data_IF_585986357817
#
_entry.id   IF_585986357817
#
_cell.length_a   1.000
_cell.length_b   1.000
_cell.length_c   1.000
_cell.angle_alpha   90.00
_cell.angle_beta   90.00
_cell.angle_gamma   90.00
#
_symmetry.space_group_name_H-M   'P 1'
#
loop_
_entity.id
_entity.type
_entity.pdbx_description
1 polymer ?
#
# COMPACT_ATOMS: atom_id res chain seq x y z
N UNK A 1 -31.41 -57.24 17.12
CA UNK A 1 -29.83 -56.14 16.65
C UNK A 1 -30.09 -55.02 16.55
N UNK A 2 -29.73 -53.58 17.43
CA UNK A 2 -30.22 -52.40 17.00
C UNK A 2 -28.87 -51.95 16.10
N UNK A 3 -29.27 -51.35 14.76
CA UNK A 3 -28.93 -50.53 13.82
C UNK A 3 -29.14 -49.40 14.14
N UNK A 4 -28.07 -48.79 14.56
CA UNK A 4 -27.74 -47.23 14.46
C UNK A 4 -27.95 -46.40 13.39
N UNK A 5 -28.78 -45.53 13.66
CA UNK A 5 -28.98 -44.53 12.25
C UNK A 5 -27.56 -43.79 12.67
N UNK A 6 -26.72 -43.19 11.80
CA UNK A 6 -26.09 -42.41 11.58
C UNK A 6 -27.01 -41.42 10.93
N UNK A 7 -26.73 -40.42 11.68
CA UNK A 7 -27.45 -39.19 11.11
C UNK A 7 -26.37 -38.22 10.19
N UNK A 8 -26.82 -38.38 8.68
CA UNK A 8 -26.35 -37.31 7.49
C UNK A 8 -26.14 -35.76 7.70
N UNK A 9 -24.86 -35.87 8.51
CA UNK A 9 -24.42 -34.39 8.32
C UNK A 9 -24.77 -33.58 6.73
N UNK A 10 -25.89 -33.24 6.68
CA UNK A 10 -25.80 -32.08 5.04
C UNK A 10 -24.25 -31.13 5.42
N UNK A 11 -23.13 -31.40 4.72
CA UNK A 11 -22.64 -30.84 4.66
C UNK A 11 -23.09 -29.53 3.32
N UNK A 12 -23.24 -28.34 4.11
CA UNK A 12 -23.74 -27.24 3.55
C UNK A 12 -22.45 -26.75 3.34
N UNK A 13 -22.34 -27.30 1.95
CA UNK A 13 -21.02 -26.18 1.12
C UNK A 13 -21.21 -24.37 1.13
N UNK A 14 -20.10 -24.37 1.91
CA UNK A 14 -20.64 -22.41 2.03
C UNK A 14 -20.06 -21.57 0.78
N UNK A 15 -20.75 -21.69 -0.11
CA UNK A 15 -21.11 -21.28 -1.92
C UNK A 15 -22.26 -20.48 -1.44
N UNK A 16 -22.88 -20.82 -0.49
CA UNK A 16 -24.41 -19.39 -0.03
C UNK A 16 -23.52 -18.77 1.15
N UNK A 17 -22.79 -17.75 0.29
CA UNK A 17 -22.15 -16.27 1.15
C UNK A 17 -21.82 -14.98 0.09
N UNK A 18 -21.18 -15.57 -1.25
CA UNK A 18 -20.82 -14.72 -1.71
C UNK A 18 -21.96 -13.89 -2.23
N UNK A 19 -22.68 -12.81 -0.90
CA UNK A 19 -23.74 -11.95 -1.82
C UNK A 19 -22.95 -11.33 -2.52
N UNK A 20 -23.73 -10.92 -4.24
CA UNK A 20 -23.72 -10.54 -5.19
C UNK A 20 -24.19 -9.32 -4.51
N UNK A 21 -23.51 -8.37 -3.88
CA UNK A 21 -23.29 -6.90 -3.15
C UNK A 21 -24.33 -6.48 -4.75
N UNK A 22 -25.71 -5.76 -4.07
CA UNK A 22 -26.15 -5.12 -5.65
C UNK A 22 -25.41 -4.24 -5.99
N UNK A 23 -25.28 -4.73 -7.72
CA UNK A 23 -24.34 -3.84 -8.90
C UNK A 23 -25.32 -2.11 -8.66
N UNK A 24 -26.01 -1.83 -7.65
CA UNK A 24 -26.89 -0.69 -8.25
C UNK A 24 -27.34 0.29 -7.42
N UNK A 25 -26.31 0.38 -6.04
CA UNK A 25 -26.41 1.40 -5.24
C UNK A 25 -25.27 2.16 -6.13
N UNK A 26 -25.87 3.78 -6.16
CA UNK A 26 -24.83 4.87 -6.43
C UNK A 26 -23.55 4.82 -5.67
N UNK A 27 -22.34 5.03 -6.46
CA UNK A 27 -21.10 4.73 -5.95
C UNK A 27 -20.93 5.38 -4.76
N UNK A 28 -21.28 6.90 -5.16
CA UNK A 28 -21.39 7.76 -4.05
C UNK A 28 -22.32 7.58 -2.19
N UNK A 29 -21.65 8.25 -1.43
CA UNK A 29 -22.15 8.13 -0.26
C UNK A 29 -22.31 6.80 0.21
N UNK A 30 -21.59 5.53 -0.29
CA UNK A 30 -21.58 4.77 0.50
C UNK A 30 -20.21 4.26 0.54
N UNK A 31 -20.71 4.00 1.82
CA UNK A 31 -19.05 3.55 2.65
C UNK A 31 -18.67 1.87 2.49
N UNK A 32 -17.53 1.71 2.43
CA UNK A 32 -17.12 0.22 2.75
C UNK A 32 -17.17 -0.21 3.83
N UNK A 33 -17.51 -1.36 4.38
CA UNK A 33 -18.31 -1.60 5.90
C UNK A 33 -17.34 -3.83 5.44
N UNK A 34 -17.14 -4.02 6.83
CA UNK A 34 -16.73 -5.56 6.56
C UNK A 34 -17.64 -6.32 6.16
N UNK A 35 -17.50 -7.01 4.83
CA UNK A 35 -17.75 -7.84 3.94
C UNK A 35 -19.30 -7.35 3.26
N UNK A 36 -19.37 -5.64 3.14
CA UNK A 36 -19.99 -5.17 2.61
C UNK A 36 -20.06 -3.56 1.83
N UNK A 37 -20.94 -2.98 2.11
CA UNK A 37 -21.15 -1.93 1.71
C UNK A 37 -22.40 -1.35 2.45
N UNK A 38 -22.29 -0.33 3.28
CA UNK A 38 -23.53 0.35 3.65
C UNK A 38 -23.64 2.13 3.13
N UNK A 39 -24.69 2.45 2.98
CA UNK A 39 -24.97 4.11 2.70
C UNK A 39 -24.46 4.58 3.43
N UNK A 40 -24.33 5.63 3.59
CA UNK A 40 -23.64 6.82 5.19
C UNK A 40 -24.82 7.98 5.46
N UNK A 41 -24.90 7.99 6.68
CA UNK A 41 -25.98 8.70 7.39
C UNK A 41 -25.54 9.94 6.83
N UNK A 42 -26.31 11.02 5.77
CA UNK A 42 -25.78 12.17 5.49
C UNK A 42 -26.51 13.36 6.40
N UNK A 43 -26.03 13.86 7.29
CA UNK A 43 -26.77 14.95 8.11
C UNK A 43 -26.78 16.14 7.46
N UNK A 44 -27.55 16.76 6.39
CA UNK A 44 -27.97 17.75 5.79
C UNK A 44 -28.60 18.93 6.54
N UNK A 45 -28.65 18.61 7.49
CA UNK A 45 -29.50 20.34 8.42
C UNK A 45 -28.63 21.00 9.47
N UNK A 46 -27.43 20.14 9.69
CA UNK A 46 -26.30 20.61 10.47
C UNK A 46 -25.49 21.18 9.34
N UNK A 47 -25.51 22.54 10.39
CA UNK A 47 -24.44 23.95 9.53
C UNK A 47 -23.06 23.15 9.84
N UNK A 48 -22.48 23.13 8.34
CA UNK A 48 -20.86 23.13 8.07
C UNK A 48 -20.29 23.28 9.36
N UNK A 49 -20.17 24.78 9.85
CA UNK A 49 -18.99 25.11 10.73
C UNK A 49 -19.26 23.97 12.20
N UNK A 50 -20.02 23.74 12.18
CA UNK A 50 -21.04 22.69 13.33
C UNK A 50 -20.49 21.11 13.10
N UNK A 51 -20.89 21.06 11.64
CA UNK A 51 -20.20 19.86 11.68
C UNK A 51 -18.75 19.24 11.43
N UNK A 52 -18.01 20.40 10.83
CA UNK A 52 -16.41 20.60 11.14
C UNK A 52 -16.06 20.31 12.47
N UNK A 53 -16.71 20.95 13.49
CA UNK A 53 -16.27 21.03 14.74
C UNK A 53 -16.41 19.27 15.66
N UNK A 54 -17.38 18.58 14.88
CA UNK A 54 -17.71 17.23 15.61
C UNK A 54 -16.15 16.67 15.35
N UNK A 55 -15.25 16.89 14.33
CA UNK A 55 -13.79 16.09 14.31
C UNK A 55 -12.85 16.65 15.95
N UNK A 56 -13.16 17.21 16.23
CA UNK A 56 -12.77 17.47 17.29
C UNK A 56 -12.79 16.82 18.25
N UNK A 57 -14.34 15.68 18.31
CA UNK A 57 -14.88 14.48 18.84
C UNK A 57 -13.81 13.29 18.86
N UNK A 58 -14.98 12.33 19.83
CA UNK A 58 -14.53 11.02 19.58
C UNK A 58 -15.28 10.38 18.58
N UNK A 59 -14.41 10.44 17.81
CA UNK A 59 -14.56 9.52 16.57
C UNK A 59 -13.48 8.18 16.30
N UNK A 60 -14.19 7.31 15.30
CA UNK A 60 -13.50 5.92 15.05
C UNK A 60 -13.57 5.45 13.76
N UNK A 61 -12.77 5.19 12.73
CA UNK A 61 -12.73 5.10 11.45
C UNK A 61 -13.55 3.56 10.97
N UNK A 62 -14.31 3.57 10.56
CA UNK A 62 -15.77 2.51 10.22
C UNK A 62 -13.94 0.99 9.50
N UNK A 63 -14.45 -0.25 10.36
CA UNK A 63 -13.94 -1.06 10.27
C UNK A 63 -14.44 -1.35 8.81
N UNK A 64 -13.44 -1.50 7.99
CA UNK A 64 -13.80 -2.03 6.09
C UNK A 64 -13.67 -3.73 6.55
N UNK A 65 -12.87 -4.18 6.99
CA UNK A 65 -12.21 -5.69 7.13
C UNK A 65 -11.32 -6.01 6.05
N UNK A 66 -10.88 -4.71 5.63
CA UNK A 66 -9.85 -4.36 4.24
C UNK A 66 -8.74 -3.65 4.82
N UNK A 67 -7.65 -3.88 4.70
CA UNK A 67 -6.64 -2.74 5.45
C UNK A 67 -6.26 -1.95 4.06
N UNK A 68 -6.47 -2.03 2.97
CA UNK A 68 -6.14 -1.29 2.13
C UNK A 68 -7.34 0.14 1.94
N UNK A 69 -8.40 -0.25 1.84
CA UNK A 69 -9.76 0.66 2.01
C UNK A 69 -10.05 1.27 3.74
N UNK A 70 -10.17 2.57 3.28
CA UNK A 70 -10.57 3.60 4.25
C UNK A 70 -12.01 3.75 4.40
N UNK A 71 -11.99 3.64 5.88
CA UNK A 71 -13.34 3.84 6.42
C UNK A 71 -13.53 4.97 6.94
N UNK A 72 -14.76 5.58 6.70
CA UNK A 72 -14.92 7.07 6.52
C UNK A 72 -16.15 7.10 7.87
N UNK A 73 -16.80 7.81 8.54
CA UNK A 73 -17.58 7.98 9.12
C UNK A 73 -18.92 8.91 8.99
N UNK A 74 -19.98 8.84 9.51
CA UNK A 74 -21.39 9.97 8.75
C UNK A 74 -21.05 11.24 8.61
N UNK A 75 -20.39 11.63 9.74
CA UNK A 75 -19.55 13.03 9.90
C UNK A 75 -18.90 13.07 9.00
N UNK A 76 -17.91 12.67 8.89
CA UNK A 76 -16.95 12.74 7.30
C UNK A 76 -18.00 12.88 5.85
N UNK A 77 -18.82 11.70 5.75
CA UNK A 77 -19.69 12.13 4.43
C UNK A 77 -20.52 13.59 4.79
N UNK A 78 -20.70 13.42 5.92
CA UNK A 78 -22.09 14.87 5.98
C UNK A 78 -20.70 15.69 5.62
N UNK A 79 -19.82 16.39 6.17
CA UNK A 79 -19.00 17.71 5.28
C UNK A 79 -18.78 17.48 4.25
N UNK A 80 -18.35 16.15 3.52
CA UNK A 80 -17.63 16.02 2.25
C UNK A 80 -19.01 16.37 1.24
N UNK A 81 -20.49 15.87 2.20
CA UNK A 81 -21.66 16.91 1.08
C UNK A 81 -21.37 18.20 0.28
N UNK A 82 -20.95 19.16 1.82
CA UNK A 82 -20.56 20.30 1.02
C UNK A 82 -19.85 20.26 0.05
N UNK A 83 -19.35 19.53 -0.71
CA UNK A 83 -17.42 19.10 -1.57
C UNK A 83 -17.19 20.77 -0.76
N UNK A 84 -16.67 21.60 -2.03
CA UNK A 84 -15.98 22.62 -2.33
C UNK A 84 -16.13 23.53 -0.98
N UNK A 85 -17.26 23.76 -1.00
CA UNK A 85 -17.25 25.14 0.20
C UNK A 85 -17.08 24.29 1.82
N UNK A 86 -16.88 23.33 2.36
CA UNK A 86 -16.51 23.00 3.50
C UNK A 86 -14.44 22.70 3.30
N UNK A 87 -14.02 22.93 2.15
CA UNK A 87 -12.39 22.95 2.15
C UNK A 87 -11.51 24.17 3.31
N UNK A 88 -12.45 25.49 2.85
CA UNK A 88 -11.90 26.59 3.75
C UNK A 88 -12.08 26.55 5.45
N UNK A 89 -13.18 25.79 5.81
CA UNK A 89 -13.18 25.39 7.43
C UNK A 89 -12.65 24.04 7.48
N UNK A 90 -12.26 23.34 6.77
CA UNK A 90 -11.28 21.90 7.01
C UNK A 90 -9.33 22.68 7.64
N UNK A 91 -9.61 23.14 6.44
CA UNK A 91 -8.56 24.16 6.61
C UNK A 91 -7.83 24.89 7.69
N UNK A 92 -9.28 25.94 8.04
CA UNK A 92 -8.94 26.60 9.88
C UNK A 92 -9.07 25.66 10.47
N UNK A 93 -9.76 24.50 10.67
CA UNK A 93 -9.80 23.36 11.63
C UNK A 93 -8.54 23.00 11.75
N UNK A 94 -7.63 22.69 10.71
CA UNK A 94 -5.93 21.92 10.27
C UNK A 94 -5.08 22.52 11.13
N UNK A 95 -5.78 24.47 10.87
CA UNK A 95 -4.28 25.40 11.10
C UNK A 95 -4.89 25.73 12.77
N UNK A 96 -5.80 25.72 13.30
CA UNK A 96 -6.11 26.02 14.48
C UNK A 96 -6.35 25.12 16.04
N UNK A 97 -6.49 24.12 15.67
CA UNK A 97 -6.63 22.84 16.49
C UNK A 97 -5.76 22.26 16.64
N UNK A 98 -4.89 22.26 18.21
CA UNK A 98 -4.26 21.30 18.54
C UNK A 98 -4.44 19.44 18.25
N UNK A 99 -5.51 18.89 18.16
CA UNK A 99 -5.80 17.64 18.18
C UNK A 99 -5.33 16.67 16.63
N UNK A 100 -4.07 16.20 17.11
CA UNK A 100 -3.97 15.07 16.18
C UNK A 100 -4.66 14.53 14.96
N UNK A 101 -6.08 14.04 15.85
CA UNK A 101 -7.22 13.06 15.69
C UNK A 101 -8.17 14.40 14.36
N UNK A 102 -8.12 15.58 14.96
CA UNK A 102 -9.25 16.58 14.34
C UNK A 102 -8.44 16.91 13.20
N UNK A 103 -7.33 16.95 13.26
CA UNK A 103 -6.63 16.83 12.04
C UNK A 103 -6.47 16.15 11.21
N UNK A 104 -6.23 14.77 11.36
CA UNK A 104 -6.51 13.29 10.24
C UNK A 104 -7.80 13.76 10.24
N UNK A 105 -8.90 14.05 10.92
CA UNK A 105 -10.22 14.05 10.33
C UNK A 105 -10.56 14.87 9.15
N UNK A 106 -10.06 16.37 9.39
CA UNK A 106 -10.11 17.09 8.64
C UNK A 106 -9.33 16.46 6.90
N UNK A 107 -7.95 16.21 6.83
CA UNK A 107 -7.60 15.70 5.80
C UNK A 107 -8.21 14.54 5.24
N UNK A 108 -8.88 13.84 6.14
CA UNK A 108 -9.47 12.17 5.44
C UNK A 108 -11.10 13.21 4.56
N UNK A 109 -11.83 14.17 5.39
CA UNK A 109 -12.56 14.74 4.76
C UNK A 109 -12.07 15.59 3.42
N UNK A 110 -11.07 16.08 3.41
CA UNK A 110 -10.58 16.63 1.77
C UNK A 110 -10.54 15.59 1.06
N UNK A 111 -9.73 14.22 1.23
CA UNK A 111 -9.93 13.48 0.35
C UNK A 111 -11.06 12.81 -0.17
N UNK A 112 -11.95 12.51 1.06
CA UNK A 112 -13.34 12.45 0.63
C UNK A 112 -14.26 13.20 -0.24
N UNK A 113 -13.70 14.25 -0.26
CA UNK A 113 -14.06 15.28 -1.07
C UNK A 113 -13.34 15.07 -2.70
N UNK A 114 -12.32 15.16 -2.23
CA UNK A 114 -11.45 14.82 -4.04
C UNK A 114 -11.61 13.68 -4.61
N UNK A 115 -12.34 12.81 -3.86
CA UNK A 115 -12.95 10.91 -4.63
C UNK A 115 -14.27 11.22 -4.52
N UNK A 116 -14.92 12.44 -4.70
CA UNK A 116 -16.89 12.82 -4.66
C UNK A 116 -17.11 11.51 -3.77
N UNK A 117 -17.01 11.14 -2.30
CA UNK A 117 -17.70 10.56 -1.85
C UNK A 117 -17.46 8.74 -2.80
N UNK A 118 -16.87 8.66 -3.35
CA UNK A 118 -17.00 7.51 -3.92
C UNK A 118 -15.52 6.32 -3.31
N UNK A 119 -15.65 6.01 -2.35
CA UNK A 119 -14.55 5.13 -2.16
C UNK A 119 -14.76 3.37 -2.88
N UNK A 120 -13.60 3.29 -4.10
CA UNK A 120 -13.40 2.16 -4.43
C UNK A 120 -11.85 1.55 -4.56
N UNK A 121 -11.88 0.79 -5.39
CA UNK A 121 -10.70 0.03 -5.08
C UNK A 121 -9.85 -0.74 -4.55
N UNK A 122 -8.45 -1.17 -4.74
CA UNK A 122 -7.51 -1.49 -3.17
C UNK A 122 -6.79 -0.77 -3.23
N UNK A 123 -6.40 0.06 -3.84
CA UNK A 123 -4.66 0.54 -4.15
C UNK A 123 -4.84 2.03 -5.16
N UNK A 124 -6.45 2.31 -5.85
CA UNK A 124 -6.47 3.38 -6.50
C UNK A 124 -8.20 3.83 -6.63
N UNK A 125 -8.19 5.50 -6.03
CA UNK A 125 -9.05 6.18 -6.27
C UNK A 125 -8.97 7.00 -6.82
N UNK A 126 -9.67 7.61 -7.96
CA UNK A 126 -9.73 8.50 -9.11
C UNK A 126 -10.19 9.81 -8.13
N UNK A 127 -9.00 10.93 -8.19
CA UNK A 127 -9.72 12.01 -7.61
C UNK A 127 -10.16 13.12 -8.75
N UNK A 128 -11.04 13.46 -8.63
CA UNK A 128 -11.98 13.81 -9.30
C UNK A 128 -12.03 16.16 -9.04
N UNK A 129 -12.02 16.08 -7.67
CA UNK A 129 -12.16 17.53 -7.51
C UNK A 129 -10.84 17.81 -7.03
N UNK A 130 -9.91 18.79 -8.15
CA UNK A 130 -9.49 19.48 -8.49
C UNK A 130 -8.65 20.43 -7.07
N UNK A 131 -9.93 20.78 -6.31
CA UNK A 131 -9.70 22.06 -5.43
C UNK A 131 -8.97 21.40 -3.90
N UNK A 132 -9.66 20.48 -3.60
CA UNK A 132 -9.44 19.43 -2.56
C UNK A 132 -8.35 18.32 -3.08
N UNK A 133 -7.86 18.44 -4.27
CA UNK A 133 -6.28 17.79 -4.35
C UNK A 133 -5.16 18.58 -3.66
N UNK A 134 -5.75 19.83 -4.89
CA UNK A 134 -4.39 20.85 -4.39
C UNK A 134 -4.76 21.42 -2.85
N UNK A 135 -5.60 21.20 -2.42
CA UNK A 135 -5.66 21.30 -0.79
C UNK A 135 -4.92 20.41 -0.35
N UNK A 136 -4.78 18.75 -0.45
CA UNK A 136 -4.12 18.05 0.13
C UNK A 136 -2.36 18.29 -0.51
N UNK A 137 -2.64 18.68 -1.65
CA UNK A 137 -0.82 18.77 -2.12
C UNK A 137 0.00 20.18 -1.31
N UNK A 138 -1.04 20.94 -0.86
CA UNK A 138 -0.50 22.25 -0.29
C UNK A 138 -0.60 21.84 1.41
N UNK A 139 -0.64 20.30 2.13
CA UNK A 139 -0.61 19.94 3.05
C UNK A 139 0.88 18.68 2.79
N UNK A 140 1.48 18.92 1.64
CA UNK A 140 2.33 17.60 1.18
C UNK A 140 3.52 18.01 2.16
N UNK A 141 3.86 18.85 2.48
CA UNK A 141 5.10 19.84 3.46
C UNK A 141 4.91 19.67 5.03
N UNK A 142 3.84 19.17 5.59
CA UNK A 142 3.88 19.42 7.02
C UNK A 142 4.31 18.42 7.60
N UNK A 143 5.39 18.42 8.35
CA UNK A 143 6.25 17.45 9.09
C UNK A 143 5.00 16.62 9.42
N UNK A 144 3.76 16.70 10.14
CA UNK A 144 2.99 16.20 11.16
C UNK A 144 2.67 14.79 10.38
N UNK A 145 1.48 15.86 9.34
CA UNK A 145 0.49 14.82 8.43
C UNK A 145 1.07 15.14 7.12
N UNK A 146 2.01 15.43 6.58
CA UNK A 146 2.51 15.27 5.09
C UNK A 146 2.75 13.88 4.66
N UNK A 147 2.94 13.29 5.81
CA UNK A 147 3.03 11.75 5.07
C UNK A 147 1.63 11.20 4.91
N UNK A 148 0.67 11.48 5.63
CA UNK A 148 -0.64 11.35 5.31
C UNK A 148 -1.21 11.51 4.11
N UNK A 149 -1.12 13.04 3.71
CA UNK A 149 -1.52 13.45 2.74
C UNK A 149 -0.76 13.23 1.30
N UNK A 150 0.13 12.67 1.35
CA UNK A 150 1.01 11.70 0.51
C UNK A 150 0.69 10.97 0.22
N UNK A 151 0.28 10.24 1.15
CA UNK A 151 -0.24 8.84 1.12
C UNK A 151 -2.02 8.56 -0.29
N UNK A 152 -2.41 9.58 0.36
CA UNK A 152 -3.89 9.89 -0.25
C UNK A 152 -3.45 9.89 -1.62
N UNK A 153 -2.87 11.09 -2.07
CA UNK A 153 -2.41 12.04 -3.44
C UNK A 153 -1.88 10.62 -4.06
N UNK A 154 -1.36 9.73 -3.45
CA UNK A 154 -0.86 8.35 -4.18
C UNK A 154 -1.45 7.20 -4.66
N UNK A 155 -2.61 7.63 -4.42
CA UNK A 155 -4.01 6.89 -4.91
C UNK A 155 -4.39 7.02 -6.40
N UNK A 156 -4.57 8.32 -6.06
CA UNK A 156 -4.26 8.49 -8.05
C UNK A 156 -3.05 9.62 -8.59
N UNK A 157 -2.04 9.22 -8.54
CA UNK A 157 -0.71 9.75 -8.86
C UNK A 157 -1.10 11.01 -10.54
N UNK A 158 -1.39 12.04 -10.06
CA UNK A 158 -1.08 13.25 -11.28
C UNK A 158 0.26 13.69 -11.88
N UNK A 159 0.34 13.47 -12.84
CA UNK A 159 1.72 13.82 -13.08
C UNK A 159 2.17 15.42 -12.46
N UNK A 160 1.25 15.86 -12.88
CA UNK A 160 1.16 17.85 -11.96
C UNK A 160 1.95 18.08 -10.93
N UNK A 161 1.82 16.86 -9.70
CA UNK A 161 2.17 16.60 -8.49
C UNK A 161 3.29 16.95 -8.63
N UNK A 162 4.48 16.19 -8.83
CA UNK A 162 5.90 15.78 -9.25
C UNK A 162 6.60 17.24 -9.01
N UNK A 163 6.33 18.41 -9.61
CA UNK A 163 7.09 19.23 -9.34
C UNK A 163 7.65 20.15 -7.65
N UNK A 164 6.07 20.19 -6.73
CA UNK A 164 5.92 19.79 -5.80
C UNK A 164 6.42 18.66 -4.38
N UNK A 165 6.36 17.44 -5.49
CA UNK A 165 6.83 16.20 -4.72
C UNK A 165 8.25 16.21 -4.51
N UNK A 166 8.81 16.70 -5.86
CA UNK A 166 10.18 16.50 -5.87
C UNK A 166 11.25 17.91 -5.02
N UNK A 167 10.58 18.93 -5.18
CA UNK A 167 10.82 19.90 -4.28
C UNK A 167 10.30 20.09 -3.09
N UNK A 168 9.38 19.40 -2.27
CA UNK A 168 9.39 18.40 -0.92
C UNK A 168 10.50 17.73 -0.50
N UNK A 169 10.63 16.66 -1.63
CA UNK A 169 11.89 15.95 -1.25
C UNK A 169 13.06 16.33 -1.16
N UNK A 170 13.46 17.02 -1.80
CA UNK A 170 15.02 18.27 -2.11
C UNK A 170 15.25 19.03 -0.69
N UNK A 171 13.87 19.13 -0.43
CA UNK A 171 14.32 20.30 1.20
C UNK A 171 14.13 19.67 2.42
N UNK A 172 13.61 18.35 2.54
CA UNK A 172 13.27 17.93 3.38
C UNK A 172 15.26 17.04 3.58
N UNK A 173 16.23 17.24 4.46
CA UNK A 173 17.21 16.23 4.81
C UNK A 173 16.77 14.84 5.57
N UNK A 174 15.87 15.02 6.44
CA UNK A 174 15.28 13.35 6.90
C UNK A 174 14.13 12.90 5.69
N UNK A 175 15.14 11.53 5.50
CA UNK A 175 13.44 10.53 4.45
C UNK A 175 12.20 10.99 4.95
N UNK A 176 11.28 11.15 3.89
CA UNK A 176 9.98 10.55 4.40
C UNK A 176 9.31 9.51 3.52
N UNK A 177 9.27 8.60 4.28
CA UNK A 177 9.35 7.23 3.58
C UNK A 177 7.64 7.50 2.63
N UNK A 178 6.93 7.78 3.15
CA UNK A 178 5.45 7.92 2.36
C UNK A 178 5.93 8.63 1.09
N UNK A 179 6.55 9.33 0.96
CA UNK A 179 7.28 10.44 -0.40
C UNK A 179 7.78 9.74 -1.13
N UNK A 180 8.85 8.78 -0.14
CA UNK A 180 9.78 7.77 -1.34
C UNK A 180 8.88 6.93 -2.10
N UNK A 181 7.68 5.82 -1.42
CA UNK A 181 7.28 4.96 -1.54
C UNK A 181 6.24 5.76 -2.48
N UNK A 182 5.39 7.08 -2.41
CA UNK A 182 4.77 7.63 -3.52
C UNK A 182 5.08 7.95 -4.84
N UNK A 183 6.45 8.22 -4.66
CA UNK A 183 6.84 8.32 -6.37
C UNK A 183 7.31 7.33 -6.94
N UNK A 184 7.00 6.10 -6.09
CA UNK A 184 7.10 5.03 -7.80
C UNK A 184 5.98 4.79 -7.95
N UNK A 185 4.56 5.45 -7.51
CA UNK A 185 3.52 5.54 -8.20
C UNK A 185 3.38 6.86 -9.35
N UNK A 186 3.87 7.24 -9.29
CA UNK A 186 3.93 8.67 -10.35
C UNK A 186 4.72 8.34 -11.62
N UNK A 187 5.71 7.75 -11.35
CA UNK A 187 6.77 7.70 -11.91
C UNK A 187 6.39 6.37 -12.85
N UNK A 188 5.65 5.92 -14.08
CA UNK A 188 5.53 4.57 -14.90
C UNK A 188 6.62 4.38 -15.83
N UNK A 189 6.92 5.02 -16.40
CA UNK A 189 7.93 4.67 -17.17
C UNK A 189 9.45 5.27 -17.18
N UNK A 190 10.28 4.49 -18.15
CA UNK A 190 12.11 5.05 -18.34
C UNK A 190 12.79 5.20 -16.78
N UNK A 191 12.19 4.86 -15.73
CA UNK A 191 12.90 4.42 -14.64
C UNK A 191 13.92 3.70 -14.25
N UNK A 192 15.21 4.03 -14.56
CA UNK A 192 16.46 2.91 -14.51
C UNK A 192 16.48 1.93 -13.26
N UNK A 193 15.80 1.95 -12.49
CA UNK A 193 15.84 0.92 -11.25
C UNK A 193 14.16 0.19 -10.91
N UNK A 194 13.85 0.04 -12.38
CA UNK A 194 12.59 -0.83 -12.51
C UNK A 194 12.93 -1.66 -13.43
N UNK A 195 14.05 -2.24 -14.18
CA UNK A 195 14.13 -3.00 -14.83
C UNK A 195 13.54 -4.32 -14.45
N UNK A 196 12.89 -4.98 -15.56
CA UNK A 196 12.33 -6.60 -15.79
C UNK A 196 13.44 -6.94 -15.27
N UNK A 197 12.96 -7.67 -14.15
CA UNK A 197 14.14 -9.54 -14.09
C UNK A 197 13.58 -10.23 -15.57
N UNK A 198 14.95 -10.56 -16.04
CA UNK A 198 14.80 -11.33 -17.15
C UNK A 198 14.48 -13.54 -16.64
N UNK A 199 13.13 -13.45 -16.85
CA UNK A 199 12.68 -14.87 -16.70
C UNK A 199 13.87 -16.15 -16.81
N UNK A 200 14.26 -16.07 -17.76
CA UNK A 200 15.40 -17.07 -18.11
C UNK A 200 16.61 -16.98 -16.48
N UNK A 201 16.48 -15.68 -15.71
CA UNK A 201 17.39 -16.60 -14.63
C UNK A 201 16.98 -16.88 -13.58
N UNK A 202 17.89 -18.42 -13.58
CA UNK A 202 17.91 -19.23 -12.73
C UNK A 202 18.43 -18.66 -11.27
N UNK A 203 19.06 -17.73 -11.18
CA UNK A 203 19.52 -17.08 -10.17
C UNK A 203 19.71 -15.42 -10.31
N UNK A 204 18.99 -14.85 -9.12
CA UNK A 204 18.84 -13.59 -8.84
C UNK A 204 19.13 -12.80 -7.73
N UNK A 205 20.92 -12.57 -7.68
CA UNK A 205 21.18 -11.91 -6.66
C UNK A 205 20.60 -10.83 -6.15
N UNK A 206 20.75 -10.73 -4.35
CA UNK A 206 20.12 -10.01 -3.94
C UNK A 206 21.12 -9.31 -3.15
N UNK A 207 20.43 -7.93 -2.97
CA UNK A 207 21.71 -7.03 -1.71
C UNK A 207 21.33 -6.00 -1.21
N UNK A 208 21.63 -5.53 -0.56
CA UNK A 208 21.13 -4.40 0.65
C UNK A 208 21.93 -3.49 0.40
N UNK A 209 21.91 -1.96 0.36
CA UNK A 209 22.18 -0.57 0.40
C UNK A 209 22.15 0.31 1.39
N UNK A 210 23.09 1.17 1.83
CA UNK A 210 22.49 2.08 2.69
C UNK A 210 24.22 2.90 2.50
N UNK A 211 23.88 3.96 3.10
CA UNK A 211 24.77 5.14 3.03
C UNK A 211 26.30 4.79 3.55
N UNK A 212 26.44 3.23 4.01
CA UNK A 212 27.51 2.68 3.93
C UNK A 212 28.68 1.79 2.75
N UNK A 213 27.47 1.22 1.58
CA UNK A 213 27.46 0.68 0.38
C UNK A 213 26.99 -0.29 0.40
N UNK A 214 27.05 -1.01 -0.49
CA UNK A 214 26.38 -1.95 -0.89
C UNK A 214 26.66 -3.58 -0.73
N UNK A 215 25.75 -3.90 -0.05
CA UNK A 215 26.03 -5.73 0.98
C UNK A 215 25.69 -6.73 -0.23
N UNK A 216 26.14 -7.72 -0.56
CA UNK A 216 25.42 -9.11 -0.89
C UNK A 216 24.44 -9.50 0.25
N UNK A 217 23.30 -10.03 0.19
CA UNK A 217 22.20 -10.56 0.96
C UNK A 217 21.97 -12.24 0.75
N UNK A 218 22.07 -12.00 -0.66
CA UNK A 218 22.16 -13.59 -0.82
C UNK A 218 21.40 -13.89 -2.51
N UNK A 219 20.83 -15.08 -2.91
CA UNK A 219 20.42 -15.40 -4.26
C UNK A 219 19.44 -15.76 -3.61
N UNK A 220 18.47 -15.26 -4.60
CA UNK A 220 16.89 -15.75 -5.52
C UNK A 220 17.54 -17.20 -6.09
N UNK A 221 17.07 -17.96 -6.24
CA UNK A 221 16.91 -19.50 -6.90
C UNK A 221 15.62 -19.91 -7.68
N UNK A 222 15.37 -19.57 -8.97
CA UNK A 222 14.59 -20.73 -9.70
C UNK A 222 14.35 -22.12 -8.72
N UNK A 223 13.24 -22.45 -8.39
CA UNK A 223 13.06 -23.70 -8.47
C UNK A 223 11.56 -24.21 -8.82
N UNK A 224 11.69 -25.17 -10.12
CA UNK A 224 10.44 -25.54 -10.40
C UNK A 224 10.03 -26.54 -9.29
N UNK A 225 8.99 -26.40 -9.15
CA UNK A 225 8.25 -27.46 -8.14
C UNK A 225 7.23 -28.39 -9.43
N UNK A 226 7.94 -29.84 -9.56
CA UNK A 226 6.99 -30.28 -10.54
C UNK A 226 6.10 -30.49 -9.49
N UNK A 227 4.91 -30.77 -9.28
CA UNK A 227 3.56 -31.75 -9.08
C UNK A 227 4.29 -32.77 -8.53
N UNK A 228 4.83 -33.46 -7.48
CA UNK A 228 4.42 -34.89 -7.37
C UNK A 228 3.10 -35.20 -7.67
N UNK A 229 3.07 -35.83 -8.03
CA UNK A 229 1.21 -36.51 -7.88
C UNK A 229 1.28 -37.20 -7.01
N UNK A 230 0.00 -36.89 -6.49
CA UNK A 230 -0.71 -37.22 -5.09
C UNK A 230 -0.85 -37.45 -3.93
N UNK A 231 1.10 -37.70 -3.46
CA UNK A 231 1.51 -38.43 -2.78
C UNK A 231 1.26 -37.48 -1.52
N UNK A 232 0.18 -37.70 -0.17
CA UNK A 232 -0.03 -37.15 0.86
C UNK A 232 1.59 -37.76 1.95
N UNK A 233 2.43 -38.66 1.58
CA UNK A 233 3.91 -38.71 2.54
C UNK A 233 4.60 -38.19 2.44
N UNK A 234 4.92 -37.09 0.84
CA UNK A 234 6.40 -36.56 0.68
C UNK A 234 6.18 -34.72 1.46
N UNK A 235 5.12 -34.53 1.88
CA UNK A 235 4.87 -33.01 2.44
C UNK A 235 5.64 -33.01 3.88
N UNK A 236 6.25 -34.20 4.61
CA UNK A 236 6.84 -34.24 6.12
C UNK A 236 7.98 -34.38 5.95
N UNK A 237 9.34 -34.59 4.96
CA UNK A 237 10.43 -34.79 4.62
C UNK A 237 11.44 -33.70 4.33
N UNK A 238 11.02 -32.10 4.66
CA UNK A 238 12.10 -31.16 4.38
C UNK A 238 12.38 -30.19 6.01
N UNK A 239 12.90 -31.38 7.00
CA UNK A 239 13.66 -30.66 8.00
C UNK A 239 15.24 -30.48 7.93
N UNK A 240 15.34 -29.20 6.91
CA UNK A 240 16.26 -28.41 7.11
C UNK A 240 16.16 -27.16 7.62
N UNK A 241 17.60 -26.36 7.92
CA UNK A 241 17.56 -25.19 8.41
C UNK A 241 17.72 -23.95 7.54
N UNK A 242 17.48 -24.17 6.47
CA UNK A 242 16.92 -23.41 5.52
C UNK A 242 15.45 -22.72 5.21
N UNK A 243 15.42 -22.08 5.06
CA UNK A 243 13.91 -21.33 5.76
C UNK A 243 13.44 -22.19 4.17
N UNK A 244 12.10 -23.08 4.41
CA UNK A 244 11.15 -23.69 4.06
C UNK A 244 9.79 -23.13 3.89
N UNK A 245 8.88 -22.03 3.80
CA UNK A 245 7.72 -21.82 4.06
C UNK A 245 7.10 -22.49 3.11
N UNK A 246 6.09 -23.73 3.23
CA UNK A 246 5.20 -24.58 2.93
C UNK A 246 3.82 -23.87 2.64
N UNK A 247 3.44 -23.64 1.61
CA UNK A 247 1.71 -23.47 1.33
C UNK A 247 1.31 -24.12 0.52
N UNK A 248 -0.19 -23.99 0.43
CA UNK A 248 -1.08 -24.95 0.26
C UNK A 248 -2.15 -24.41 -0.86
N UNK A 249 -2.29 -23.77 -1.97
CA UNK A 249 -3.45 -23.54 -2.82
C UNK A 249 -3.37 -23.97 -4.33
N UNK A 250 -4.57 -24.34 -4.81
CA UNK A 250 -4.37 -24.79 -5.85
C UNK A 250 -4.30 -24.48 -6.91
N UNK A 251 -3.42 -24.65 -7.87
CA UNK A 251 -3.46 -24.21 -9.53
C UNK A 251 -2.23 -24.67 -10.39
N UNK A 252 -2.18 -25.36 -11.38
CA UNK A 252 -1.08 -25.64 -12.28
C UNK A 252 0.53 -24.77 -12.17
N UNK A 253 1.65 -25.76 -12.21
CA UNK A 253 2.75 -25.54 -12.62
C UNK A 253 3.44 -24.07 -11.84
N UNK A 254 3.86 -24.32 -10.46
CA UNK A 254 4.34 -22.78 -10.00
C UNK A 254 6.14 -22.86 -9.59
N UNK A 255 6.46 -21.73 -10.29
CA UNK A 255 7.51 -21.62 -10.43
C UNK A 255 8.04 -21.17 -8.60
N UNK A 256 8.66 -21.96 -7.77
CA UNK A 256 8.82 -21.42 -6.67
C UNK A 256 10.43 -20.62 -6.23
N UNK A 257 10.38 -19.67 -5.95
CA UNK A 257 11.59 -18.98 -5.72
C UNK A 257 12.51 -19.32 -4.33
N UNK A 258 13.65 -20.07 -4.35
CA UNK A 258 14.19 -20.04 -3.11
C UNK A 258 15.33 -19.19 -2.81
N UNK A 259 15.10 -18.39 -1.18
CA UNK A 259 16.27 -17.37 -1.35
C UNK A 259 17.37 -18.34 -0.28
N UNK A 260 18.54 -18.07 -0.77
CA UNK A 260 20.01 -18.92 0.31
C UNK A 260 20.43 -17.07 0.57
N UNK A 261 20.75 -17.45 1.72
CA UNK A 261 21.73 -16.34 2.16
C UNK A 261 23.08 -16.41 1.85
N UNK A 262 23.73 -14.99 1.74
CA UNK A 262 25.10 -15.23 1.26
C UNK A 262 26.04 -15.78 2.70
N UNK A 263 27.15 -16.27 2.78
CA UNK A 263 28.17 -16.97 3.61
C UNK A 263 28.80 -15.73 4.12
N UNK A 264 29.13 -14.98 4.00
CA UNK A 264 29.34 -13.90 4.73
C UNK A 264 28.31 -12.35 4.73
N UNK A 265 27.29 -13.19 4.26
CA UNK A 265 26.06 -11.91 4.85
C UNK A 265 25.87 -11.18 6.13
N UNK A 266 25.74 -10.37 6.71
CA UNK A 266 25.32 -9.82 7.95
C UNK A 266 23.90 -10.29 8.71
N UNK A 267 23.27 -10.84 7.96
CA UNK A 267 21.73 -10.97 7.32
C UNK A 267 21.05 -11.26 9.10
N UNK A 268 21.90 -11.88 9.90
CA UNK A 268 20.60 -12.19 11.06
C UNK A 268 21.01 -11.66 12.27
N UNK A 269 22.19 -10.67 12.73
CA UNK A 269 22.84 -10.41 14.01
C UNK A 269 22.75 -8.59 13.99
N UNK A 270 22.70 -7.85 12.63
CA UNK A 270 22.76 -6.14 12.38
C UNK A 270 21.33 -5.75 12.71
N UNK A 271 20.48 -6.41 11.52
CA UNK A 271 19.11 -6.15 11.47
C UNK A 271 17.97 -6.28 12.17
N UNK A 272 17.79 -5.52 13.05
CA UNK A 272 16.42 -6.04 14.08
C UNK A 272 15.47 -6.74 13.59
N UNK A 273 15.61 -8.45 13.99
CA UNK A 273 14.89 -9.42 13.77
C UNK A 273 13.68 -9.30 13.32
N UNK A 274 13.02 -8.33 13.40
CA UNK A 274 11.28 -8.55 13.01
C UNK A 274 11.56 -7.86 11.00
N UNK A 275 12.57 -6.53 11.37
CA UNK A 275 12.46 -5.78 9.68
C UNK A 275 13.15 -7.14 8.74
N UNK A 276 13.60 -7.96 8.77
CA UNK A 276 13.96 -9.07 7.71
C UNK A 276 13.25 -10.02 7.06
N UNK A 277 12.40 -10.61 8.08
CA UNK A 277 11.20 -11.37 8.09
C UNK A 277 10.15 -10.61 7.15
N UNK A 278 9.84 -9.53 7.01
CA UNK A 278 9.28 -8.71 6.50
C UNK A 278 10.15 -8.20 4.89
N UNK A 279 11.04 -8.25 4.75
CA UNK A 279 11.81 -8.31 3.64
C UNK A 279 11.68 -9.41 2.72
N UNK A 280 12.15 -10.60 3.45
CA UNK A 280 12.07 -12.28 2.98
C UNK A 280 10.43 -12.65 2.45
N UNK A 281 9.76 -12.25 2.98
CA UNK A 281 8.13 -12.22 3.29
C UNK A 281 7.74 -11.06 1.61
N UNK A 282 8.23 -10.19 1.62
CA UNK A 282 8.48 -9.36 0.37
C UNK A 282 8.99 -9.95 -0.66
N UNK A 283 10.09 -10.61 -0.69
CA UNK A 283 10.81 -11.45 -1.44
C UNK A 283 10.28 -12.78 -1.98
N UNK A 284 9.69 -13.46 -0.97
CA UNK A 284 8.61 -14.30 -1.91
C UNK A 284 7.49 -13.79 -2.50
N UNK A 285 6.78 -12.14 -1.82
CA UNK A 285 5.59 -11.72 -2.63
C UNK A 285 6.14 -11.28 -4.02
N UNK A 286 7.32 -11.02 -4.00
CA UNK A 286 7.86 -10.68 -5.54
C UNK A 286 7.99 -12.03 -6.63
N UNK A 287 8.15 -13.30 -5.88
CA UNK A 287 8.35 -13.94 -6.75
C UNK A 287 6.82 -14.82 -7.29
N UNK A 288 5.95 -14.07 -5.93
CA UNK A 288 4.74 -14.64 -6.50
C UNK A 288 3.99 -13.93 -8.08
N UNK A 289 4.00 -12.31 -7.74
CA UNK A 289 3.28 -11.85 -8.78
C UNK A 289 4.31 -12.17 -10.30
N UNK A 290 4.14 -12.09 -11.12
CA UNK A 290 4.95 -12.51 -12.18
C UNK A 290 5.50 -11.08 -12.35
N UNK A 291 6.55 -11.10 -12.03
CA UNK A 291 7.63 -9.58 -11.74
C UNK A 291 7.18 -8.84 -13.23
N UNK A 292 5.86 -8.28 -12.96
CA UNK A 292 5.41 -6.95 -13.96
C UNK A 292 5.78 -5.60 -12.94
N UNK A 293 5.94 -5.11 -13.64
CA UNK A 293 6.66 -3.52 -13.48
C UNK A 293 6.07 -2.91 -11.68
N UNK A 294 5.48 -3.69 -10.92
CA UNK A 294 4.40 -3.32 -10.17
C UNK A 294 4.71 -3.94 -8.96
N UNK A 295 5.50 -4.66 -8.61
CA UNK A 295 5.60 -5.07 -7.16
C UNK A 295 5.82 -4.27 -6.18
N UNK A 296 4.58 -3.78 -5.29
CA UNK A 296 4.59 -2.71 -4.52
C UNK A 296 5.23 -2.39 -3.59
N UNK A 297 6.35 -1.18 -3.50
CA UNK A 297 6.58 -0.77 -2.05
C UNK A 297 5.18 -0.43 -0.91
N UNK A 298 4.36 -1.73 -0.77
CA UNK A 298 3.27 -1.10 0.04
C UNK A 298 3.49 0.16 0.75
N UNK A 299 2.84 0.88 1.46
CA UNK A 299 2.49 2.26 2.39
C UNK A 299 3.66 1.42 3.47
N UNK A 300 3.35 0.43 4.04
CA UNK A 300 3.86 -0.09 5.34
C UNK A 300 4.74 -0.66 5.22
N UNK A 301 5.63 -0.76 4.63
CA UNK A 301 6.92 -1.23 3.83
C UNK A 301 8.21 -0.42 4.95
N UNK A 302 9.03 -1.26 5.20
CA UNK A 302 10.29 -0.64 5.79
C UNK A 302 11.21 0.00 4.97
N UNK A 303 11.43 -0.74 3.78
CA UNK A 303 12.37 -0.39 2.71
C UNK A 303 11.85 -0.73 1.60
N UNK A 304 12.60 0.38 0.32
CA UNK A 304 12.74 0.52 -1.09
C UNK A 304 13.22 -0.75 -1.64
N UNK A 305 13.08 -1.16 -2.70
CA UNK A 305 13.26 -1.97 -3.57
C UNK A 305 14.20 -1.42 -4.99
N UNK A 306 14.65 -1.78 -5.69
CA UNK A 306 14.59 -1.81 -6.85
C UNK A 306 15.30 -3.12 -7.64
N UNK A 307 15.03 -2.90 -8.74
CA UNK A 307 15.88 -4.12 -9.89
C UNK A 307 16.80 -3.15 -11.07
N UNK A 308 18.25 -3.79 -11.25
CA UNK A 308 18.73 -2.91 -11.60
C UNK A 308 19.82 -4.32 -12.07
N UNK A 309 20.41 -4.43 -13.28
CA UNK A 309 21.59 -5.17 -14.11
C UNK A 309 21.16 -6.46 -13.69
N UNK A 310 19.76 -7.54 -13.33
CA UNK A 310 19.77 -8.60 -13.05
C UNK A 310 19.63 -8.84 -11.77
N UNK A 311 19.60 -8.11 -10.92
CA UNK A 311 19.79 -7.85 -9.25
C UNK A 311 18.60 -7.37 -8.99
N UNK A 312 18.15 -7.41 -7.54
CA UNK A 312 17.28 -7.08 -6.19
C UNK A 312 18.41 -6.25 -5.66
N UNK A 313 18.24 -5.18 -5.09
CA UNK A 313 18.73 -3.96 -4.64
C UNK A 313 17.44 -3.85 -3.38
N UNK A 314 17.57 -3.86 -2.37
CA UNK A 314 17.20 -3.27 -1.47
C UNK A 314 17.79 -2.27 -0.74
N UNK A 315 16.70 -1.23 -0.20
CA UNK A 315 17.65 0.35 -0.17
C UNK A 315 17.06 0.55 1.20
N UNK A 316 17.70 1.38 2.05
CA UNK A 316 17.19 2.20 2.78
C UNK A 316 16.72 3.69 2.76
N UNK A 317 15.73 4.30 3.06
CA UNK A 317 15.26 5.67 2.23
C UNK A 317 16.01 6.85 2.32
N UNK A 318 17.19 6.81 3.20
CA UNK A 318 18.79 7.60 2.79
C UNK A 318 19.04 7.66 1.42
N UNK A 319 19.25 6.46 0.97
CA UNK A 319 19.73 5.81 -0.04
C UNK A 319 18.46 5.74 -1.06
N UNK A 320 17.38 5.40 -1.14
CA UNK A 320 16.15 5.88 -2.35
C UNK A 320 15.80 7.48 -2.30
N UNK A 321 15.92 8.22 -1.29
CA UNK A 321 15.89 9.63 -1.27
C UNK A 321 17.17 10.39 -2.46
N UNK A 322 18.71 9.65 -2.16
CA UNK A 322 19.84 10.31 -3.03
C UNK A 322 19.57 9.69 -4.77
N UNK A 323 18.89 8.23 -4.44
CA UNK A 323 18.88 7.83 -5.60
C UNK A 323 17.60 9.00 -6.76
N UNK A 324 16.41 8.74 -5.99
CA UNK A 324 15.60 10.03 -6.18
C UNK A 324 15.53 11.32 -7.05
N UNK A 325 16.71 11.74 -5.67
CA UNK A 325 17.00 13.51 -6.03
C UNK A 325 17.76 13.67 -7.17
N UNK A 326 19.06 12.38 -7.51
CA UNK A 326 19.48 12.16 -8.31
C UNK A 326 19.00 11.98 -9.80
N UNK A 327 17.72 11.25 -9.72
CA UNK A 327 17.12 10.83 -11.03
C UNK A 327 16.49 12.31 -11.66
N UNK A 328 15.87 13.24 -10.99
CA UNK A 328 15.32 14.23 -10.77
C UNK A 328 15.85 15.44 -11.07
N UNK A 329 16.94 15.30 -10.80
CA UNK A 329 18.62 16.12 -11.36
C UNK A 329 18.53 15.94 -13.05
N UNK A 330 18.80 14.57 -12.90
CA UNK A 330 18.87 14.76 -14.45
C UNK A 330 17.61 14.58 -15.44
N UNK A 331 16.51 14.40 -14.79
CA UNK A 331 15.42 14.32 -15.65
C UNK A 331 14.09 15.54 -14.76
N UNK A 332 14.18 16.77 -14.83
CA UNK A 332 13.85 17.21 -13.90
C UNK A 332 11.92 17.27 -14.52
N UNK A 333 11.16 17.28 -13.92
CA UNK A 333 9.74 17.61 -14.09
C UNK A 333 8.87 18.42 -15.03
N UNK A 334 8.61 18.06 -16.07
CA UNK A 334 7.98 19.58 -16.31
C UNK A 334 7.22 20.52 -15.77
N UNK A 335 7.98 21.95 -16.19
CA UNK A 335 6.77 23.05 -15.45
C UNK A 335 5.94 23.00 -15.39
N UNK A 336 5.03 23.40 -14.86
CA UNK A 336 3.47 23.10 -14.46
C UNK A 336 3.26 24.47 -15.52
N UNK A 337 2.39 24.04 -16.45
CA UNK A 337 1.92 25.48 -16.96
C UNK A 337 1.30 26.53 -16.97
#
# INVERSE_FOLDING_TARGET
MKMRAIPICLLLTSQALLARLPENLPQANTRPVEGSRQEAAIDTETPLPKLVSRLEGEWQLVSTGKMYLIGYTNDMYSIAAHGEKALSELNKLIKNTKSAKAKSGAILCIHLIGIESTVSGRFAEDFNNEMARQTLLALADDNEFGPMAINLLARDPWKSDLPTLVRILKKHEKPNPALIHALFRYVREGFPFREDIDEKLDQIPVYFETSEGKKRLGVLTTVLREKPDDDPKIINKMKRPDYVIQWDDTLTNRIVRRYTPAPDSPILSEIKFGKIENVLSQFLRLSREKVGVFSYCGQLEPYCHYVEQGAIIIVDDSVARKRWISHFDKHPPAPQP
#
